data_IF_817217152007
#
_entry.id   IF_817217152007
#
_cell.length_a   1.000
_cell.length_b   1.000
_cell.length_c   1.000
_cell.angle_alpha   90.00
_cell.angle_beta   90.00
_cell.angle_gamma   90.00
#
_symmetry.space_group_name_H-M   'P 1'
#
loop_
_entity.id
_entity.type
_entity.pdbx_description
1 polymer ?
#
# COMPACT_ATOMS: atom_id res chain seq x y z
N UNK A 1 18.80 -0.23 -7.20
CA UNK A 1 18.00 -0.42 -8.12
C UNK A 1 16.87 -1.35 -7.80
N UNK A 2 17.51 -2.43 -7.23
CA UNK A 2 16.49 -3.70 -6.96
C UNK A 2 16.21 -3.60 -5.34
N UNK A 3 17.45 -3.23 -4.43
CA UNK A 3 17.30 -2.98 -3.57
C UNK A 3 16.07 -2.38 -2.90
N UNK A 4 16.23 -0.67 -3.36
CA UNK A 4 15.26 0.55 -2.85
C UNK A 4 13.93 -0.15 -3.66
N UNK A 5 13.42 -1.32 -4.54
CA UNK A 5 12.25 -1.97 -4.47
C UNK A 5 12.03 -3.15 -3.64
N UNK A 6 12.82 -3.64 -3.78
CA UNK A 6 12.57 -4.68 -2.14
C UNK A 6 12.38 -3.87 -0.93
N UNK A 7 12.67 -2.71 -0.54
CA UNK A 7 12.71 -1.90 0.86
C UNK A 7 11.60 -1.21 0.97
N UNK A 8 10.85 -0.83 0.14
CA UNK A 8 9.47 -0.37 -0.02
C UNK A 8 8.38 -1.28 -0.07
N UNK A 9 8.27 -2.47 -0.54
CA UNK A 9 7.69 -3.64 -0.75
C UNK A 9 7.55 -5.11 -0.21
N UNK A 10 8.71 -5.44 0.10
CA UNK A 10 9.24 -6.27 0.94
C UNK A 10 8.49 -6.61 2.35
N UNK A 11 8.50 -5.89 3.43
CA UNK A 11 7.99 -5.95 4.31
C UNK A 11 6.36 -5.66 4.51
N UNK A 12 5.52 -5.23 3.54
CA UNK A 12 4.24 -4.85 3.42
C UNK A 12 4.05 -6.48 2.97
N UNK A 13 4.54 -6.67 1.96
CA UNK A 13 4.71 -8.62 1.55
C UNK A 13 4.26 -9.17 2.42
N UNK A 14 5.64 -8.98 2.87
CA UNK A 14 5.70 -10.05 4.02
C UNK A 14 4.69 -9.92 5.21
N UNK A 15 4.03 -8.79 5.73
CA UNK A 15 3.53 -8.76 6.65
C UNK A 15 1.99 -9.14 6.30
N UNK A 16 1.52 -9.05 4.75
CA UNK A 16 0.21 -10.03 4.21
C UNK A 16 0.61 -11.09 4.18
N UNK A 17 1.19 -11.99 3.89
CA UNK A 17 1.42 -13.58 3.86
C UNK A 17 1.24 -13.83 5.01
N UNK A 18 2.12 -12.98 6.32
CA UNK A 18 1.83 -13.49 7.48
C UNK A 18 0.73 -13.49 8.12
N UNK A 19 -0.41 -12.67 7.87
CA UNK A 19 -1.57 -11.84 8.42
C UNK A 19 -2.34 -12.98 6.86
N UNK A 20 -2.59 -13.53 5.71
CA UNK A 20 -3.08 -14.32 5.30
C UNK A 20 -2.66 -16.18 5.82
N UNK A 21 -1.60 -16.25 6.09
CA UNK A 21 -1.54 -17.83 6.90
C UNK A 21 -2.26 -17.61 7.85
N UNK A 22 -2.05 -16.83 9.09
CA UNK A 22 -2.87 -16.70 10.07
C UNK A 22 -4.61 -16.41 10.21
N UNK A 23 -5.04 -16.21 8.86
CA UNK A 23 -6.36 -15.54 9.02
C UNK A 23 -6.85 -16.96 7.81
N UNK A 24 -6.21 -18.07 7.01
CA UNK A 24 -6.54 -19.16 6.99
C UNK A 24 -6.22 -20.33 7.69
N UNK A 25 -5.42 -20.20 8.42
CA UNK A 25 -5.61 -20.83 10.11
C UNK A 25 -6.79 -20.71 10.85
N UNK A 26 -7.17 -19.76 11.35
CA UNK A 26 -8.14 -19.25 12.00
C UNK A 26 -9.15 -20.20 11.49
N UNK A 27 -9.73 -19.98 9.73
CA UNK A 27 -10.37 -19.60 9.50
C UNK A 27 -11.09 -21.68 8.83
N UNK A 28 -9.99 -22.23 8.48
CA UNK A 28 -9.76 -23.32 8.74
C UNK A 28 -9.70 -23.87 9.24
N UNK A 29 -9.17 -23.70 10.44
CA UNK A 29 -8.34 -24.63 11.57
C UNK A 29 -10.16 -25.87 12.43
N UNK A 30 -9.35 -26.50 12.80
CA UNK A 30 -10.58 -27.64 13.33
C UNK A 30 -10.39 -27.42 15.19
N UNK A 31 -9.46 -26.72 15.44
CA UNK A 31 -9.56 -26.94 16.81
C UNK A 31 -10.18 -25.88 17.46
N UNK A 32 -10.43 -26.64 18.70
CA UNK A 32 -11.57 -26.09 19.60
C UNK A 32 -10.70 -24.43 20.11
N UNK A 33 -9.71 -23.58 20.30
CA UNK A 33 -9.11 -22.87 20.07
C UNK A 33 -9.66 -21.70 18.78
N UNK A 34 -9.35 -22.63 17.61
CA UNK A 34 -10.02 -22.02 16.47
C UNK A 34 -11.21 -21.29 16.63
N UNK A 35 -11.79 -22.21 16.92
CA UNK A 35 -13.16 -22.54 17.39
C UNK A 35 -13.72 -21.30 18.12
N UNK A 36 -13.20 -21.04 19.04
CA UNK A 36 -13.59 -19.74 20.08
C UNK A 36 -12.66 -18.45 19.71
N UNK A 37 -11.75 -18.83 18.98
CA UNK A 37 -11.56 -17.42 18.57
C UNK A 37 -11.90 -16.71 17.19
N UNK A 38 -12.55 -17.91 16.40
CA UNK A 38 -13.22 -17.76 15.20
C UNK A 38 -15.07 -16.55 15.74
N UNK A 39 -15.40 -17.34 16.74
CA UNK A 39 -17.00 -16.90 17.73
C UNK A 39 -16.09 -15.47 17.92
N UNK A 40 -15.42 -15.15 18.41
CA UNK A 40 -15.01 -14.04 18.88
C UNK A 40 -15.24 -12.92 17.83
N UNK A 41 -14.15 -13.28 17.32
CA UNK A 41 -14.05 -12.30 15.86
C UNK A 41 -14.95 -12.21 14.83
N UNK A 42 -16.42 -12.97 15.09
CA UNK A 42 -17.48 -12.51 14.59
C UNK A 42 -18.19 -12.05 15.03
N UNK A 43 -18.83 -12.03 16.68
CA UNK A 43 -19.70 -11.33 17.44
C UNK A 43 -19.17 -10.59 18.06
N UNK A 44 -17.89 -10.24 18.02
CA UNK A 44 -17.61 -9.14 19.42
C UNK A 44 -16.67 -8.14 18.65
N UNK A 45 -16.37 -8.39 17.16
CA UNK A 45 -15.34 -7.91 16.84
C UNK A 45 -16.40 -6.27 16.19
N UNK A 46 -15.89 -4.76 16.54
CA UNK A 46 -16.58 -3.93 16.33
C UNK A 46 -16.69 -3.41 14.60
N UNK A 47 -17.11 -2.73 14.03
CA UNK A 47 -17.19 -2.38 12.47
C UNK A 47 -16.45 -1.38 12.46
N UNK A 48 -16.02 -0.60 13.27
CA UNK A 48 -14.86 0.59 13.17
C UNK A 48 -13.76 -0.31 13.47
N UNK A 49 -13.28 -0.93 13.65
CA UNK A 49 -11.85 -2.19 13.67
C UNK A 49 -11.65 -2.20 12.19
N UNK A 50 -12.68 -2.92 11.91
CA UNK A 50 -12.72 -3.56 10.31
C UNK A 50 -12.70 -2.13 9.42
N UNK A 51 -12.83 -1.30 9.90
CA UNK A 51 -13.09 -0.17 8.73
C UNK A 51 -11.37 0.34 8.82
N UNK A 52 -11.04 1.02 10.16
CA UNK A 52 -9.77 0.77 10.34
C UNK A 52 -8.68 0.11 9.73
N UNK A 53 -9.01 -1.01 9.70
CA UNK A 53 -8.25 -2.22 9.06
C UNK A 53 -7.93 -1.81 7.99
N UNK A 54 -9.29 -2.04 7.32
CA UNK A 54 -9.22 -1.79 5.63
C UNK A 54 -8.61 -0.26 5.44
N UNK A 55 -8.76 0.57 5.77
CA UNK A 55 -8.33 2.08 5.76
C UNK A 55 -6.63 2.05 5.54
N UNK A 56 -5.69 1.13 6.55
CA UNK A 56 -4.93 1.04 5.92
C UNK A 56 -4.08 0.15 5.15
N UNK A 57 -5.27 -0.96 5.04
CA UNK A 57 -4.56 -1.65 3.40
C UNK A 57 -4.64 -0.73 2.49
N UNK A 58 -5.47 0.58 2.28
CA UNK A 58 -5.51 1.21 1.27
C UNK A 58 -4.57 2.28 0.94
N UNK A 59 -3.57 2.47 2.46
CA UNK A 59 -2.65 3.78 2.29
C UNK A 59 -1.72 3.18 1.46
N UNK A 60 -1.10 2.11 1.25
CA UNK A 60 0.21 1.52 0.32
C UNK A 60 -0.58 1.48 -1.03
N UNK A 61 -0.31 2.73 -2.22
CA UNK A 61 -1.06 2.32 -3.81
C UNK A 61 0.48 2.04 -4.64
N UNK A 62 0.79 0.98 -4.97
CA UNK A 62 1.58 0.58 -5.89
C UNK A 62 0.96 1.51 -7.25
N UNK A 63 1.85 2.19 -7.96
CA UNK A 63 2.14 2.95 -9.16
C UNK A 63 2.58 2.49 -9.93
N UNK A 64 2.81 2.03 -11.44
CA UNK A 64 3.29 2.22 -12.57
C UNK A 64 4.64 2.91 -12.80
N UNK A 65 6.02 2.50 -12.45
CA UNK A 65 6.94 3.59 -12.95
C UNK A 65 7.69 4.86 -13.23
N UNK A 66 6.68 4.03 -14.70
CA UNK A 66 6.56 5.29 -15.75
C UNK A 66 5.89 6.30 -16.22
N UNK A 67 4.63 6.19 -14.80
CA UNK A 67 3.54 6.87 -15.38
C UNK A 67 3.63 8.05 -14.21
N UNK A 68 3.27 9.65 -14.17
CA UNK A 68 3.17 10.57 -13.35
C UNK A 68 2.54 9.97 -11.86
N UNK A 69 3.17 10.70 -10.79
CA UNK A 69 2.27 10.16 -9.03
C UNK A 69 1.17 11.44 -9.25
N UNK A 70 0.34 9.74 -9.27
CA UNK A 70 -0.66 11.41 -9.40
C UNK A 70 -1.32 11.25 -7.96
N UNK A 71 -1.57 12.70 -7.79
CA UNK A 71 -2.20 13.58 -6.28
C UNK A 71 -3.27 12.79 -5.85
N UNK A 72 -3.17 12.74 -4.27
CA UNK A 72 -4.24 11.80 -3.34
C UNK A 72 -5.20 12.62 -3.67
N UNK A 73 -6.34 12.07 -4.26
CA UNK A 73 -7.84 12.24 -4.48
C UNK A 73 -8.59 11.84 -2.90
N UNK A 74 -8.50 11.62 -2.36
CA UNK A 74 -9.17 11.17 -1.20
C UNK A 74 -8.42 12.19 0.37
N UNK A 75 -9.56 11.97 1.07
CA UNK A 75 -9.11 12.03 2.88
C UNK A 75 -8.24 11.17 3.82
N UNK A 76 -7.84 9.77 3.01
CA UNK A 76 -7.06 8.75 3.28
C UNK A 76 -5.34 9.31 3.60
N UNK A 77 -4.70 8.63 4.56
CA UNK A 77 -3.27 8.71 4.47
C UNK A 77 -3.24 7.99 3.27
N UNK A 78 -1.79 8.48 2.83
CA UNK A 78 -1.35 7.55 1.83
C UNK A 78 0.20 7.26 1.99
N UNK A 79 0.65 6.66 1.83
CA UNK A 79 2.35 6.46 1.82
C UNK A 79 2.58 6.89 1.03
N UNK A 80 4.01 7.91 0.92
CA UNK A 80 4.60 8.25 0.14
C UNK A 80 5.38 7.32 -0.66
N UNK A 81 5.34 7.42 -2.17
CA UNK A 81 5.85 6.11 -2.87
C UNK A 81 7.46 6.94 -3.54
N UNK A 82 8.41 6.62 -3.26
CA UNK A 82 9.83 6.74 -4.03
C UNK A 82 9.17 6.84 -5.38
N UNK A 83 9.64 8.17 -6.40
CA UNK A 83 9.99 7.79 -7.43
C UNK A 83 11.41 6.76 -8.12
N UNK A 84 10.98 6.34 -9.44
CA UNK A 84 11.97 5.41 -9.60
C UNK A 84 13.35 5.88 -10.09
N UNK A 85 14.51 5.99 -10.49
CA UNK A 85 15.77 6.74 -10.76
C UNK A 85 15.34 6.91 -12.38
N UNK A 86 14.80 6.03 -13.00
CA UNK A 86 15.02 6.10 -14.43
C UNK A 86 13.67 7.39 -14.69
N UNK A 87 12.56 6.91 -14.07
CA UNK A 87 11.58 8.20 -14.11
C UNK A 87 12.22 9.77 -13.97
N UNK A 88 12.91 9.43 -12.84
CA UNK A 88 13.51 11.10 -12.31
C UNK A 88 14.49 11.83 -13.25
N UNK A 89 15.30 10.67 -14.08
CA UNK A 89 16.63 10.91 -15.06
C UNK A 89 15.03 11.29 -16.16
N UNK A 90 14.54 10.81 -16.63
CA UNK A 90 13.59 10.78 -17.99
C UNK A 90 13.15 12.55 -17.82
N UNK A 91 12.27 13.20 -16.90
CA UNK A 91 11.87 14.22 -16.04
C UNK A 91 12.96 15.38 -16.54
N UNK A 92 13.94 15.06 -15.71
CA UNK A 92 14.87 15.90 -16.15
C UNK A 92 15.73 16.38 -17.06
N UNK A 93 15.87 15.08 -17.60
CA UNK A 93 15.79 15.63 -19.17
C UNK A 93 14.82 16.38 -20.50
N UNK A 94 13.73 15.88 -19.71
CA UNK A 94 11.93 16.75 -20.25
C UNK A 94 12.45 18.22 -20.01
N UNK A 95 12.63 18.60 -18.61
CA UNK A 95 13.04 19.78 -18.43
C UNK A 95 13.89 20.31 -18.98
N UNK A 96 14.63 20.01 -19.03
CA UNK A 96 16.18 21.05 -20.19
C UNK A 96 16.12 20.91 -21.17
N UNK A 97 14.95 20.35 -22.16
CA UNK A 97 14.71 20.36 -23.07
C UNK A 97 13.12 20.90 -23.70
N UNK A 98 12.61 21.26 -22.52
CA UNK A 98 11.30 22.33 -22.83
C UNK A 98 11.53 23.07 -21.76
N UNK A 99 11.99 24.63 -22.23
CA UNK A 99 12.43 25.82 -21.00
C UNK A 99 11.18 26.53 -21.13
N UNK A 100 9.79 26.13 -19.89
CA UNK A 100 8.22 26.40 -19.89
C UNK A 100 8.37 27.85 -20.60
N UNK A 101 7.43 28.20 -21.41
CA UNK A 101 6.93 30.05 -21.50
C UNK A 101 6.20 30.20 -20.09
N UNK A 102 6.18 30.98 -19.20
CA UNK A 102 5.91 31.51 -18.50
C UNK A 102 4.27 31.41 -18.83
N UNK A 103 3.88 30.77 -17.57
CA UNK A 103 2.81 30.66 -17.36
C UNK A 103 2.39 32.09 -17.15
N UNK A 104 1.80 33.38 -17.54
CA UNK A 104 1.51 34.46 -17.11
C UNK A 104 -0.01 34.48 -16.78
N UNK A 105 -0.69 34.94 -15.20
CA UNK A 105 -1.30 34.53 -14.65
C UNK A 105 -2.71 35.78 -15.29
#
# INVERSE_FOLDING_TARGET
MFQDYVDQRFERSKACVEQSNHATRILGGQTWSDRIIRWSMFNLFPESFTQRANTKRCEYRPQVSFLPLVPNMGTGTVVPLKPSWRYTAEQKKKDQIQPSPARTV
#
